data_IF_131397225487
#
_entry.id   IF_131397225487
#
_cell.length_a   1.000
_cell.length_b   1.000
_cell.length_c   1.000
_cell.angle_alpha   90.00
_cell.angle_beta   90.00
_cell.angle_gamma   90.00
#
_symmetry.space_group_name_H-M   'P 1'
#
loop_
_entity.id
_entity.type
_entity.pdbx_description
1 polymer ?
#
# COMPACT_ATOMS: atom_id res chain seq x y z
N UNK A 1 -15.67 7.30 -2.91
CA UNK A 1 -15.37 5.88 -3.99
C UNK A 1 -14.17 5.29 -3.95
N UNK A 2 -14.21 4.18 -2.96
CA UNK A 2 -13.15 3.01 -2.72
C UNK A 2 -13.85 1.78 -2.79
N UNK A 3 -13.37 1.71 -4.03
CA UNK A 3 -13.94 0.34 -4.69
C UNK A 3 -13.25 -0.79 -3.86
N UNK A 4 -13.87 -2.21 -3.46
CA UNK A 4 -13.31 -2.96 -2.69
C UNK A 4 -12.44 -3.54 -3.39
N UNK A 5 -10.69 -4.07 -2.48
CA UNK A 5 -9.75 -4.73 -3.49
C UNK A 5 -10.27 -6.05 -3.26
N UNK A 6 -10.22 -6.56 -4.21
CA UNK A 6 -10.18 -8.30 -4.25
C UNK A 6 -9.65 -8.67 -3.19
N UNK A 7 -9.81 -10.21 -3.03
CA UNK A 7 -9.26 -10.87 -1.84
C UNK A 7 -7.18 -11.17 -2.13
N UNK A 8 -6.58 -10.93 -1.84
CA UNK A 8 -5.58 -10.82 -2.06
C UNK A 8 -4.55 -12.10 -1.25
N UNK A 9 -3.37 -12.74 -1.82
CA UNK A 9 -2.77 -13.97 -0.91
C UNK A 9 -1.39 -13.05 -0.71
N UNK A 10 -0.89 -13.24 0.73
CA UNK A 10 0.69 -13.05 0.89
C UNK A 10 1.31 -14.06 0.89
N UNK A 11 2.10 -14.36 -0.50
CA UNK A 11 2.48 -15.43 -0.65
C UNK A 11 4.32 -14.88 0.52
N UNK A 12 4.79 -15.56 1.05
CA UNK A 12 6.11 -15.32 1.79
C UNK A 12 7.22 -15.66 1.13
N UNK A 13 8.25 -14.86 0.44
CA UNK A 13 9.64 -15.12 -0.08
C UNK A 13 11.31 -14.50 0.72
N UNK A 14 11.81 -15.13 0.47
CA UNK A 14 13.20 -14.57 0.56
C UNK A 14 13.74 -13.32 -0.36
N UNK A 15 13.11 -13.33 -1.65
CA UNK A 15 13.74 -12.49 -2.07
C UNK A 15 12.17 -11.79 -2.90
N UNK A 16 12.39 -10.75 -3.96
CA UNK A 16 11.46 -10.38 -4.90
C UNK A 16 12.19 -10.72 -6.34
N UNK A 17 11.46 -10.65 -7.22
CA UNK A 17 11.79 -10.05 -8.68
C UNK A 17 12.15 -8.91 -8.89
N UNK A 18 13.65 -8.52 -9.65
CA UNK A 18 14.28 -7.66 -9.87
C UNK A 18 14.83 -8.12 -11.26
N UNK A 19 13.78 -6.35 -12.20
CA UNK A 19 12.88 -5.56 -11.66
C UNK A 19 11.14 -6.42 -11.20
N UNK A 20 10.90 -5.85 -10.27
CA UNK A 20 9.66 -6.16 -10.15
C UNK A 20 8.21 -5.06 -10.72
N UNK A 21 7.83 -5.81 -11.82
CA UNK A 21 7.09 -5.19 -12.14
C UNK A 21 5.41 -4.17 -11.68
N UNK A 22 5.18 -5.20 -10.12
CA UNK A 22 4.22 -4.55 -9.83
C UNK A 22 4.67 -3.03 -8.97
N UNK A 23 3.30 -2.51 -8.68
CA UNK A 23 3.22 -1.33 -7.81
C UNK A 23 3.37 -1.41 -6.49
N UNK A 24 4.18 -1.21 -5.37
CA UNK A 24 4.39 -0.88 -3.79
C UNK A 24 2.99 -0.05 -3.15
N UNK A 25 1.94 -0.54 -3.29
CA UNK A 25 0.90 -0.05 -3.37
C UNK A 25 1.07 0.71 -1.94
N UNK A 26 0.96 1.63 -1.22
CA UNK A 26 1.45 1.59 0.40
C UNK A 26 0.15 1.63 1.14
N UNK A 27 -0.60 0.80 1.82
CA UNK A 27 -1.56 0.71 3.31
C UNK A 27 -1.18 1.55 4.16
N UNK A 28 -2.83 1.87 4.43
CA UNK A 28 -3.10 2.79 5.44
C UNK A 28 -4.09 1.90 6.41
N UNK A 29 -4.28 2.41 7.69
CA UNK A 29 -5.28 2.02 8.18
C UNK A 29 -6.31 3.42 8.00
N UNK A 30 -6.54 4.12 8.44
CA UNK A 30 -7.52 5.36 7.42
C UNK A 30 -7.22 5.87 6.28
N UNK A 31 -8.44 7.12 5.79
CA UNK A 31 -8.06 7.78 4.12
C UNK A 31 -7.80 9.03 4.79
N UNK A 32 -7.71 9.70 5.73
CA UNK A 32 -6.52 10.83 6.00
C UNK A 32 -5.32 10.57 5.81
N UNK A 33 -4.44 9.13 6.21
CA UNK A 33 -3.17 8.77 5.65
C UNK A 33 -2.40 9.82 7.02
N UNK A 34 -2.57 9.99 7.97
CA UNK A 34 -1.78 11.05 8.41
C UNK A 34 -1.56 10.20 9.93
N UNK A 35 -0.63 10.40 10.12
CA UNK A 35 -0.32 9.12 11.65
C UNK A 35 0.97 9.88 12.42
N UNK A 36 1.25 9.32 13.48
CA UNK A 36 2.44 9.72 14.35
C UNK A 36 3.94 8.66 14.26
N UNK A 37 4.74 8.72 14.48
CA UNK A 37 6.15 7.34 14.90
C UNK A 37 5.11 6.95 16.40
N UNK A 38 5.05 5.61 16.75
CA UNK A 38 4.96 5.04 17.47
C UNK A 38 6.18 4.97 18.45
N UNK A 39 6.49 4.81 20.09
CA UNK A 39 7.93 4.45 20.78
C UNK A 39 9.07 3.36 20.14
N UNK A 40 8.24 2.77 18.78
CA UNK A 40 9.45 1.72 17.99
C UNK A 40 9.31 2.55 16.62
N UNK A 41 9.27 3.23 16.61
CA UNK A 41 9.54 4.32 15.30
C UNK A 41 8.38 3.38 13.80
N UNK A 42 7.58 2.51 14.27
CA UNK A 42 6.14 2.51 13.43
C UNK A 42 5.68 3.05 13.19
N UNK A 43 5.08 3.92 12.31
CA UNK A 43 3.74 5.07 11.78
C UNK A 43 2.61 4.30 12.15
N UNK A 44 1.92 4.35 13.36
CA UNK A 44 0.52 4.71 13.72
C UNK A 44 -0.67 4.34 12.56
N UNK A 45 -0.36 4.59 11.54
CA UNK A 45 -0.99 4.50 10.21
C UNK A 45 -1.08 3.73 8.92
N UNK A 46 0.58 4.05 8.54
CA UNK A 46 1.25 3.15 7.57
C UNK A 46 1.40 1.58 8.30
N UNK A 47 0.59 0.86 7.46
CA UNK A 47 1.05 -0.74 7.70
C UNK A 47 2.16 -1.66 7.11
N UNK A 48 1.62 -1.68 5.42
CA UNK A 48 3.26 -2.37 4.96
C UNK A 48 2.63 -1.70 2.97
N UNK A 49 3.42 -2.23 2.56
CA UNK A 49 3.36 -1.65 0.76
C UNK A 49 2.60 -3.48 0.48
N UNK A 50 1.77 -3.16 -0.22
CA UNK A 50 0.99 -4.43 -1.06
C UNK A 50 1.58 -4.16 -2.73
N UNK A 51 2.03 -5.55 -2.71
CA UNK A 51 2.35 -5.44 -4.25
C UNK A 51 1.51 -5.89 -5.57
N UNK A 52 1.03 -4.72 -6.37
CA UNK A 52 -0.03 -4.93 -7.34
C UNK A 52 0.35 -4.99 -8.41
N UNK A 53 -0.16 -5.91 -9.06
CA UNK A 53 0.42 -5.64 -10.80
C UNK A 53 -0.01 -4.52 -11.56
N UNK A 54 0.76 -4.01 -11.80
CA UNK A 54 0.59 -3.17 -12.42
C UNK A 54 0.83 -2.78 -14.34
N UNK A 55 0.07 -1.72 -15.33
CA UNK A 55 0.90 -2.16 -16.28
C UNK A 55 1.44 -0.32 -16.87
N UNK A 56 1.78 0.14 -15.54
CA UNK A 56 2.09 1.61 -15.79
C UNK A 56 3.14 1.77 -14.68
N UNK A 57 4.35 2.24 -14.91
CA UNK A 57 4.86 2.55 -13.78
C UNK A 57 4.98 3.24 -12.77
N UNK A 58 5.45 3.00 -11.38
CA UNK A 58 4.84 3.35 -10.20
C UNK A 58 5.39 4.65 -9.73
N UNK A 59 5.79 5.66 -10.60
CA UNK A 59 5.85 6.96 -10.40
C UNK A 59 3.87 7.45 -11.12
N UNK A 60 3.78 6.71 -11.70
CA UNK A 60 2.14 7.18 -12.43
C UNK A 60 1.39 7.21 -11.14
N UNK A 61 1.47 6.05 -10.12
CA UNK A 61 0.74 6.13 -9.14
C UNK A 61 1.24 6.78 -7.89
N UNK A 62 2.31 7.23 -7.64
CA UNK A 62 2.94 7.63 -6.95
C UNK A 62 2.34 9.45 -6.92
N UNK A 63 2.30 9.88 -8.06
CA UNK A 63 2.13 11.37 -8.35
C UNK A 63 0.67 11.53 -8.40
N UNK A 64 -0.27 10.61 -8.68
CA UNK A 64 -1.48 9.99 -8.05
C UNK A 64 -2.05 10.11 -6.83
N UNK A 65 -0.66 9.82 -5.95
CA UNK A 65 -1.49 9.82 -4.53
C UNK A 65 -2.08 8.28 -4.18
N UNK A 66 -2.11 7.38 -5.55
CA UNK A 66 -2.74 6.09 -4.73
C UNK A 66 -2.30 5.35 -3.59
N UNK A 67 -3.34 4.69 -3.49
CA UNK A 67 -2.88 3.66 -1.58
C UNK A 67 -4.23 3.05 -1.37
N UNK A 68 -4.14 2.04 -0.42
CA UNK A 68 -4.92 0.96 -0.14
C UNK A 68 -5.14 1.53 1.28
N UNK A 69 -6.30 1.18 1.74
CA UNK A 69 -6.77 1.11 2.82
C UNK A 69 -7.74 0.36 3.42
N UNK A 70 -7.38 0.37 4.94
CA UNK A 70 -8.09 -1.07 5.45
C UNK A 70 -9.54 -0.80 6.31
N UNK A 71 -9.56 0.53 6.13
CA UNK A 71 -10.93 1.09 6.79
C UNK A 71 -11.66 1.93 6.08
N UNK A 72 -12.31 2.52 5.65
CA UNK A 72 -13.10 3.51 4.82
C UNK A 72 -14.08 4.16 5.87
N UNK A 73 -13.61 5.77 6.59
CA UNK A 73 -14.99 6.39 7.06
C UNK A 73 -15.51 6.64 6.50
N UNK A 74 -16.80 6.84 6.92
CA UNK A 74 -17.79 6.98 6.37
C UNK A 74 -18.14 8.65 5.99
#
# INVERSE_FOLDING_TARGET
MNPPLPVVWFKPVLSLPKPDPRYEAPLYKTSERAGTLSTTGHSTNFVLPVLIPSNMHSEFWIVRGTALLTQITD
#
